data_IF_956233294500
#
_entry.id   IF_956233294500
#
_cell.length_a   1.000
_cell.length_b   1.000
_cell.length_c   1.000
_cell.angle_alpha   90.00
_cell.angle_beta   90.00
_cell.angle_gamma   90.00
#
_symmetry.space_group_name_H-M   'P 1'
#
loop_
_entity.id
_entity.type
_entity.pdbx_description
1 polymer ?
#
# COMPACT_ATOMS: atom_id res chain seq x y z
N UNK A 1 16.67 -9.59 7.74
CA UNK A 1 16.52 -8.61 6.98
C UNK A 1 14.94 -8.09 7.32
N UNK A 2 14.23 -7.21 7.73
CA UNK A 2 13.02 -7.22 7.58
C UNK A 2 12.02 -7.43 5.91
N UNK A 3 11.38 -8.19 5.79
CA UNK A 3 11.08 -8.96 4.66
C UNK A 3 9.76 -7.94 4.09
N UNK A 4 9.86 -7.42 3.38
CA UNK A 4 9.17 -6.30 2.53
C UNK A 4 7.78 -6.83 1.94
N UNK A 5 6.52 -6.48 2.53
CA UNK A 5 5.19 -7.50 1.72
C UNK A 5 4.91 -6.16 0.53
N UNK A 6 5.46 -4.92 0.43
CA UNK A 6 4.82 -3.90 -0.45
C UNK A 6 6.08 -4.32 -1.58
N UNK A 7 6.28 -4.50 -2.88
CA UNK A 7 6.33 -4.96 -4.11
C UNK A 7 6.80 -3.36 -4.78
N UNK A 8 6.69 -3.39 -6.32
CA UNK A 8 6.55 -2.09 -6.81
C UNK A 8 5.61 -1.58 -6.94
N UNK A 9 5.25 -0.31 -6.91
CA UNK A 9 4.48 1.01 -7.00
C UNK A 9 5.05 1.67 -7.87
N UNK A 10 3.65 2.49 -8.11
CA UNK A 10 3.63 3.51 -9.22
C UNK A 10 1.96 4.29 -9.02
N UNK A 11 2.27 5.63 -9.32
CA UNK A 11 0.94 6.62 -9.25
C UNK A 11 1.17 7.32 -10.59
N UNK A 12 0.08 7.01 -11.43
CA UNK A 12 -0.04 7.39 -13.05
C UNK A 12 -1.47 8.38 -13.14
N UNK A 13 -1.36 9.84 -13.68
CA UNK A 13 -2.56 10.46 -14.11
C UNK A 13 -3.28 9.51 -14.97
N UNK A 14 -4.66 9.68 -14.95
CA UNK A 14 -5.60 9.28 -15.64
C UNK A 14 -6.91 10.36 -15.77
N UNK A 15 -7.28 10.27 -17.14
CA UNK A 15 -8.08 10.93 -17.47
C UNK A 15 -9.61 11.04 -16.66
N UNK A 16 -9.81 9.86 -16.22
CA UNK A 16 -11.11 9.36 -16.32
C UNK A 16 -11.71 9.40 -14.11
N UNK A 17 -10.26 9.27 -13.77
CA UNK A 17 -10.09 8.89 -11.96
C UNK A 17 -9.33 9.61 -11.55
N UNK A 18 -8.69 10.77 -12.38
CA UNK A 18 -7.64 11.61 -11.74
C UNK A 18 -5.81 11.11 -11.87
N UNK A 19 -6.24 9.88 -10.73
CA UNK A 19 -4.99 8.87 -10.68
C UNK A 19 -5.18 7.19 -10.15
N UNK A 20 -4.64 6.69 -10.89
CA UNK A 20 -4.60 5.30 -10.46
C UNK A 20 -3.25 4.39 -9.94
N UNK A 21 -3.23 4.56 -9.00
CA UNK A 21 -2.27 3.83 -7.85
C UNK A 21 -2.25 2.10 -8.59
N UNK A 22 -0.89 1.82 -8.83
CA UNK A 22 -0.69 0.41 -9.05
C UNK A 22 0.51 -0.17 -8.12
N UNK A 23 0.51 -1.03 -7.24
CA UNK A 23 1.01 -1.82 -6.77
C UNK A 23 1.16 -3.48 -6.47
N UNK A 24 2.24 -3.59 -6.26
CA UNK A 24 2.49 -5.14 -6.20
C UNK A 24 2.20 -5.93 -4.68
N UNK A 25 1.84 -6.76 -4.27
CA UNK A 25 2.06 -7.55 -2.74
C UNK A 25 2.31 -9.10 -3.33
N UNK A 26 2.81 -9.94 -2.01
CA UNK A 26 2.86 -11.29 -1.99
C UNK A 26 1.32 -11.77 -1.90
N UNK A 27 0.98 -12.99 -3.02
CA UNK A 27 -0.29 -13.74 -2.70
C UNK A 27 -1.13 -14.31 -2.01
N UNK A 28 -0.22 -14.25 -0.98
CA UNK A 28 -0.74 -14.85 0.23
C UNK A 28 -1.13 -13.41 1.48
N UNK A 29 -0.45 -12.39 1.17
CA UNK A 29 -1.22 -11.01 1.62
C UNK A 29 -2.45 -10.69 1.51
N UNK A 30 -3.06 -9.85 2.15
CA UNK A 30 -4.52 -9.03 1.67
C UNK A 30 -3.86 -7.56 1.95
N UNK A 31 -4.49 -6.71 1.72
CA UNK A 31 -4.56 -5.28 2.03
C UNK A 31 -5.46 -4.46 2.34
N UNK A 32 -5.89 -3.54 3.09
CA UNK A 32 -7.24 -2.84 3.40
C UNK A 32 -6.36 -1.12 3.35
N UNK A 33 -7.72 -0.68 2.76
CA UNK A 33 -7.48 0.82 2.90
C UNK A 33 -8.08 1.81 3.55
N UNK A 34 -7.88 2.87 4.56
CA UNK A 34 -8.60 4.00 5.17
C UNK A 34 -7.78 5.48 4.68
N UNK A 35 -8.88 6.30 5.07
CA UNK A 35 -8.19 8.04 5.37
C UNK A 35 -8.14 8.37 6.59
N UNK A 36 -7.16 9.01 6.81
CA UNK A 36 -6.90 9.56 7.78
C UNK A 36 -6.45 10.81 7.91
N UNK A 37 -7.34 11.58 8.25
CA UNK A 37 -6.67 13.96 8.61
C UNK A 37 -6.64 13.72 6.89
N UNK A 38 -7.43 13.37 5.44
CA UNK A 38 -6.55 13.13 3.86
C UNK A 38 -5.79 12.33 3.58
N UNK A 39 -5.15 11.80 4.46
CA UNK A 39 -4.13 10.65 4.01
C UNK A 39 -5.03 9.43 3.54
N UNK A 40 -4.79 9.21 2.49
CA UNK A 40 -4.98 7.70 2.02
C UNK A 40 -3.97 6.59 2.58
N UNK A 41 -4.59 5.74 3.47
CA UNK A 41 -3.35 4.18 4.15
C UNK A 41 -3.99 3.42 3.63
N UNK A 42 -2.98 2.56 2.93
CA UNK A 42 -2.56 1.08 2.04
C UNK A 42 -2.36 0.38 3.14
N UNK A 43 -2.94 -0.56 4.18
CA UNK A 43 -2.23 -1.42 5.68
C UNK A 43 -2.01 -3.02 4.56
N UNK A 44 -1.07 -3.32 4.47
CA UNK A 44 -0.61 -4.67 3.82
C UNK A 44 -0.02 -5.84 4.95
N UNK A 45 -0.84 -7.05 5.19
CA UNK A 45 -0.90 -8.14 5.96
C UNK A 45 -0.49 -9.60 5.44
N UNK A 46 -0.29 -10.42 6.31
CA UNK A 46 -0.38 -11.58 5.90
C UNK A 46 -2.04 -12.17 5.90
N UNK A 47 -2.11 -13.15 5.10
CA UNK A 47 -3.68 -13.93 5.00
C UNK A 47 -2.94 -14.93 6.81
N UNK A 48 -4.33 -14.18 6.98
CA UNK A 48 -4.24 -15.56 8.78
C UNK A 48 -4.06 -16.86 8.66
N UNK A 49 -3.07 -17.32 9.39
CA UNK A 49 -2.51 -18.65 9.24
C UNK A 49 -0.85 -18.83 8.50
N UNK A 50 -0.80 -17.62 7.76
CA UNK A 50 0.12 -17.60 6.69
C UNK A 50 1.49 -17.12 8.05
N UNK A 51 2.84 -17.85 7.08
CA UNK A 51 4.12 -17.06 8.14
C UNK A 51 5.26 -16.41 7.60
N UNK A 52 5.01 -16.58 6.26
CA UNK A 52 6.06 -15.99 5.54
C UNK A 52 5.39 -15.67 4.12
N UNK A 53 5.76 -14.30 3.65
CA UNK A 53 4.95 -13.63 2.21
C UNK A 53 5.73 -14.70 1.11
N UNK A 54 5.07 -15.27 0.36
CA UNK A 54 4.97 -15.62 -0.71
C UNK A 54 6.41 -14.95 -1.90
N UNK A 55 7.04 -15.23 -2.83
CA UNK A 55 7.62 -14.79 -3.54
C UNK A 55 7.06 -14.38 -4.86
N UNK A 56 5.81 -14.86 -4.85
CA UNK A 56 4.90 -14.51 -6.05
C UNK A 56 4.03 -13.38 -5.14
N UNK A 57 4.22 -12.34 -6.67
CA UNK A 57 3.80 -11.05 -6.15
C UNK A 57 2.72 -10.76 -7.22
N UNK A 58 1.47 -10.05 -6.63
CA UNK A 58 0.35 -9.69 -7.65
C UNK A 58 0.20 -8.16 -7.39
N UNK A 59 -0.65 -7.67 -8.95
CA UNK A 59 -0.42 -6.21 -9.21
C UNK A 59 -1.76 -6.52 -8.44
N UNK A 60 -2.07 -4.70 -8.32
CA UNK A 60 -3.37 -4.91 -7.95
C UNK A 60 -3.29 -2.76 -8.51
N UNK A 61 -4.72 -2.56 -8.84
CA UNK A 61 -4.98 -1.33 -9.26
C UNK A 61 -5.98 -0.44 -8.56
N UNK A 62 -5.79 1.04 -8.07
CA UNK A 62 -6.88 1.79 -7.56
C UNK A 62 -7.07 3.15 -7.72
N UNK A 63 -8.35 3.20 -7.87
CA UNK A 63 -8.65 4.46 -8.81
C UNK A 63 -8.41 5.59 -7.15
N UNK A 64 -7.96 6.63 -7.53
CA UNK A 64 -7.43 8.14 -6.89
C UNK A 64 -7.92 9.17 -7.08
N UNK A 65 -9.32 10.17 -6.66
CA UNK A 65 -9.56 11.40 -7.44
C UNK A 65 -8.50 12.30 -6.37
N UNK A 66 -7.95 13.37 -6.56
CA UNK A 66 -7.45 14.76 -5.72
C UNK A 66 -8.46 14.73 -5.17
N UNK A 67 -7.91 15.64 -3.97
CA UNK A 67 -8.65 16.12 -3.05
C UNK A 67 -7.81 17.10 -2.44
N UNK A 68 -8.49 18.78 -2.99
CA UNK A 68 -8.16 19.95 -2.58
C UNK A 68 -6.40 20.23 -3.46
N UNK A 69 -6.39 19.71 -4.94
CA UNK A 69 -5.26 19.68 -5.37
C UNK A 69 -4.06 18.90 -5.17
N UNK A 70 -4.11 17.90 -3.90
CA UNK A 70 -3.45 17.09 -3.24
C UNK A 70 -3.71 15.49 -3.01
N UNK A 71 -2.78 14.69 -3.67
CA UNK A 71 -3.00 12.91 -3.46
C UNK A 71 -2.03 12.78 -2.17
N UNK A 72 -2.46 12.42 -0.94
CA UNK A 72 -1.14 11.54 -0.72
C UNK A 72 -1.88 10.00 -0.38
N UNK A 73 -0.93 9.48 -0.18
CA UNK A 73 -0.73 8.15 -0.33
C UNK A 73 0.44 7.14 0.27
N UNK A 74 -0.29 6.62 1.60
CA UNK A 74 0.89 6.27 2.68
C UNK A 74 0.59 4.94 2.94
N UNK A 75 2.42 4.22 2.19
CA UNK A 75 1.64 2.17 3.22
C UNK A 75 2.66 2.38 4.18
N UNK A 76 1.44 0.92 4.61
CA UNK A 76 2.11 0.79 5.79
C UNK A 76 1.58 -0.68 6.02
N UNK A 77 2.75 -1.53 6.29
CA UNK A 77 2.91 -3.12 6.25
C UNK A 77 2.89 -3.45 7.65
N UNK A 78 2.45 -5.21 7.87
CA UNK A 78 2.99 -5.88 9.03
C UNK A 78 4.32 -6.02 9.08
N UNK A 79 5.14 -5.88 10.15
CA UNK A 79 6.32 -6.17 10.80
C UNK A 79 6.06 -7.47 10.70
N UNK A 80 7.06 -8.46 9.89
CA UNK A 80 6.50 -9.86 9.79
C UNK A 80 8.37 -10.72 10.72
N UNK A 81 9.28 -9.52 11.35
CA UNK A 81 10.07 -10.21 12.29
C UNK A 81 10.03 -9.91 13.17
N UNK A 82 8.88 -9.43 14.05
CA UNK A 82 8.29 -9.58 14.99
C UNK A 82 7.13 -10.31 15.40
N UNK A 83 7.42 -11.57 15.94
CA UNK A 83 6.28 -12.69 15.78
C UNK A 83 5.17 -12.71 17.01
N UNK A 84 5.84 -11.73 17.93
CA UNK A 84 5.01 -11.54 19.43
C UNK A 84 4.20 -10.98 19.25
N UNK A 85 4.21 -9.89 18.27
CA UNK A 85 2.86 -8.70 18.09
C UNK A 85 3.01 -8.14 16.58
N UNK A 86 1.56 -7.82 16.49
CA UNK A 86 1.46 -7.18 15.37
C UNK A 86 1.74 -5.97 15.26
N UNK A 87 2.95 -5.60 14.73
CA UNK A 87 3.21 -4.41 14.46
C UNK A 87 3.07 -3.77 12.79
N UNK A 88 2.79 -2.90 12.63
CA UNK A 88 3.04 -2.39 11.28
C UNK A 88 3.93 -0.78 11.05
N UNK A 89 4.70 -1.24 10.10
CA UNK A 89 6.06 -0.10 9.78
C UNK A 89 4.88 0.50 8.91
N UNK A 90 5.62 2.00 8.46
CA UNK A 90 5.52 2.91 7.64
C UNK A 90 6.50 2.53 6.27
N UNK A 91 5.60 2.46 5.29
CA UNK A 91 6.58 2.43 3.98
C UNK A 91 6.61 3.88 3.04
N UNK A 92 7.24 3.89 2.45
CA UNK A 92 7.05 4.90 1.31
C UNK A 92 5.97 5.71 1.02
N UNK A 93 5.98 7.16 1.49
CA UNK A 93 4.82 8.81 1.44
C UNK A 93 4.67 8.57 -0.13
N UNK A 94 3.96 8.30 -1.41
CA UNK A 94 3.33 9.26 -2.14
C UNK A 94 2.97 10.15 -2.11
N UNK A 95 3.63 11.70 -2.77
CA UNK A 95 2.50 12.73 -2.93
C UNK A 95 2.68 13.25 -3.79
N UNK A 96 1.37 13.58 -4.38
CA UNK A 96 1.31 13.94 -6.17
C UNK A 96 0.31 14.81 -6.06
N UNK A 97 0.69 16.24 -6.48
CA UNK A 97 0.09 17.58 -6.34
C UNK A 97 0.18 18.15 -7.92
N UNK A 98 -1.26 18.49 -8.36
CA UNK A 98 -1.06 18.91 -9.71
C UNK A 98 -1.04 20.60 -9.86
N UNK A 99 0.48 20.74 -10.37
CA UNK A 99 1.41 21.71 -10.73
C UNK A 99 0.84 22.45 -12.20
#
# INVERSE_FOLDING_TARGET
MPQELLGDYAVKKDPTVDFILTFKIPDNCNYSTSVDNGVNIVTIKLDEGEKDPSPIYVRYDMDYSMTNGLLTIQFEQQDITDTTTVIYVKKPKVIVTDL
#
